data_IF_442921444198
#
_entry.id   IF_442921444198
#
_cell.length_a   1.000
_cell.length_b   1.000
_cell.length_c   1.000
_cell.angle_alpha   90.00
_cell.angle_beta   90.00
_cell.angle_gamma   90.00
#
_symmetry.space_group_name_H-M   'P 1'
#
loop_
_entity.id
_entity.type
_entity.pdbx_description
1 polymer ?
#
# COMPACT_ATOMS: atom_id res chain seq x y z
N UNK A 1 -3.73 -16.67 2.83
CA UNK A 1 -4.08 -15.29 4.01
C UNK A 1 -5.69 -15.17 3.57
N UNK A 2 -6.38 -16.15 2.87
CA UNK A 2 -8.17 -15.61 2.58
C UNK A 2 -8.48 -15.63 4.08
N UNK A 3 -9.58 -14.46 3.89
CA UNK A 3 -10.40 -14.65 5.15
C UNK A 3 -9.40 -13.96 6.57
N UNK A 4 -8.68 -14.39 6.61
CA UNK A 4 -7.38 -13.93 7.89
C UNK A 4 -8.17 -12.66 8.45
N UNK A 5 -8.37 -13.00 9.88
CA UNK A 5 -8.60 -11.96 11.00
C UNK A 5 -8.74 -12.15 12.15
N UNK A 6 -7.65 -11.59 12.59
CA UNK A 6 -6.91 -11.14 13.79
C UNK A 6 -7.06 -10.07 15.10
N UNK A 7 -7.69 -10.06 16.08
CA UNK A 7 -7.40 -8.91 17.51
C UNK A 7 -6.01 -9.40 18.56
N UNK A 8 -5.75 -8.09 18.53
CA UNK A 8 -4.54 -7.98 19.07
C UNK A 8 -3.77 -6.59 20.02
N UNK A 9 -2.60 -6.84 19.96
CA UNK A 9 -1.69 -5.53 20.46
C UNK A 9 -1.05 -5.23 19.56
N UNK A 10 -0.68 -4.17 18.68
CA UNK A 10 0.28 -3.94 17.74
C UNK A 10 1.13 -2.94 18.69
N UNK A 11 2.37 -2.86 17.93
CA UNK A 11 3.40 -2.26 18.40
C UNK A 11 4.10 -1.50 16.77
N UNK A 12 5.09 -0.52 17.32
CA UNK A 12 6.09 -0.38 16.13
C UNK A 12 7.50 0.12 16.28
N UNK A 13 8.24 -0.56 15.26
CA UNK A 13 9.65 -0.53 14.80
C UNK A 13 10.29 0.78 14.44
N UNK A 14 11.09 1.39 15.64
CA UNK A 14 11.66 2.59 15.06
C UNK A 14 12.91 2.71 14.64
N UNK A 15 13.82 3.44 14.49
CA UNK A 15 15.06 3.73 13.82
C UNK A 15 16.00 2.96 13.43
N UNK A 16 16.61 1.99 14.31
CA UNK A 16 17.38 1.39 14.88
C UNK A 16 17.19 0.01 13.75
N UNK A 17 16.18 -0.10 12.99
CA UNK A 17 15.85 -1.05 12.17
C UNK A 17 16.20 -0.49 10.50
N UNK A 18 15.88 0.60 10.27
CA UNK A 18 15.81 1.82 9.45
C UNK A 18 16.90 1.07 8.58
N UNK A 19 17.02 0.87 7.28
CA UNK A 19 18.06 0.61 6.63
C UNK A 19 18.46 -0.87 6.20
N UNK A 20 17.67 -1.57 7.38
CA UNK A 20 18.14 -3.09 7.24
C UNK A 20 17.56 -3.99 6.63
N UNK A 21 17.40 -5.34 6.43
CA UNK A 21 16.89 -5.91 5.24
C UNK A 21 15.72 -6.60 6.59
N UNK A 22 14.65 -7.12 6.04
CA UNK A 22 13.54 -7.50 6.43
C UNK A 22 13.58 -8.80 5.53
N UNK A 23 12.76 -9.91 6.21
CA UNK A 23 12.74 -11.19 6.20
C UNK A 23 12.55 -11.17 4.64
N UNK A 24 12.07 -10.63 3.67
CA UNK A 24 11.72 -11.17 2.82
C UNK A 24 12.88 -10.23 1.54
N UNK A 25 13.84 -9.93 2.34
CA UNK A 25 14.78 -9.14 1.37
C UNK A 25 14.79 -8.01 1.10
N UNK A 26 13.31 -7.50 1.58
CA UNK A 26 13.70 -5.73 1.54
C UNK A 26 14.16 -5.07 2.01
N UNK A 27 14.34 -3.59 1.97
CA UNK A 27 15.32 -2.52 2.56
C UNK A 27 14.07 -1.81 3.96
N UNK A 28 13.94 -2.07 4.90
CA UNK A 28 13.16 -1.47 5.64
C UNK A 28 13.37 0.29 5.89
N UNK A 29 12.26 0.59 5.52
CA UNK A 29 11.97 2.02 5.14
C UNK A 29 10.74 2.45 6.28
N UNK A 30 10.97 3.07 7.50
CA UNK A 30 10.26 3.56 8.25
C UNK A 30 9.36 4.41 8.34
N UNK A 31 9.31 5.02 7.07
CA UNK A 31 8.61 5.97 6.17
C UNK A 31 7.79 5.12 5.12
N UNK A 32 7.49 4.39 5.10
CA UNK A 32 7.09 3.07 4.26
C UNK A 32 5.92 2.77 4.69
N UNK A 33 4.51 1.94 4.55
CA UNK A 33 3.43 1.20 4.52
C UNK A 33 3.83 0.00 4.67
N UNK A 34 4.57 -0.31 5.79
CA UNK A 34 5.09 -1.64 5.54
C UNK A 34 4.94 -2.41 7.31
N UNK A 35 4.92 -3.54 7.78
CA UNK A 35 4.68 -3.80 9.45
C UNK A 35 5.16 -5.81 9.27
N UNK A 36 5.55 -5.86 10.12
CA UNK A 36 6.28 -7.23 10.68
C UNK A 36 4.86 -8.14 11.59
N UNK A 37 4.51 -9.39 10.44
CA UNK A 37 3.66 -10.48 10.94
C UNK A 37 4.34 -12.08 11.31
N UNK A 38 3.90 -12.59 12.44
CA UNK A 38 4.59 -13.92 13.16
C UNK A 38 4.02 -14.52 11.74
N UNK A 39 3.13 -15.04 11.14
CA UNK A 39 2.65 -16.18 10.36
C UNK A 39 2.05 -15.53 8.80
N UNK A 40 1.78 -14.35 8.81
CA UNK A 40 1.34 -14.21 7.67
C UNK A 40 2.30 -14.55 6.60
N UNK A 41 1.76 -14.88 5.13
CA UNK A 41 2.81 -15.39 3.97
C UNK A 41 3.20 -13.81 3.67
N UNK A 42 4.74 -13.49 3.12
CA UNK A 42 4.68 -12.58 2.71
C UNK A 42 5.33 -12.66 1.34
N UNK A 43 4.73 -11.56 0.58
CA UNK A 43 4.48 -10.48 1.14
C UNK A 43 2.84 -10.72 1.77
N UNK A 44 2.23 -10.10 2.41
CA UNK A 44 1.09 -10.10 2.52
C UNK A 44 0.09 -8.39 2.75
N UNK A 45 -0.77 -8.00 2.14
CA UNK A 45 -1.50 -6.70 2.66
C UNK A 45 -2.34 -7.20 3.69
N UNK A 46 -2.30 -6.12 4.89
CA UNK A 46 -3.74 -6.28 5.43
C UNK A 46 -4.00 -5.04 6.20
N UNK A 47 -4.90 -4.53 6.09
CA UNK A 47 -6.06 -3.41 6.99
C UNK A 47 -5.58 -3.77 8.60
N UNK A 48 -5.31 -2.69 8.95
CA UNK A 48 -5.27 -2.70 10.36
C UNK A 48 -6.12 -1.56 10.99
N UNK A 49 -6.95 -1.43 11.64
CA UNK A 49 -7.42 -1.07 12.54
C UNK A 49 -7.91 -0.72 13.84
N UNK A 50 -7.21 0.91 14.21
CA UNK A 50 -7.18 0.70 15.69
C UNK A 50 -8.04 1.28 16.60
N UNK A 51 -8.55 0.32 17.69
CA UNK A 51 -9.44 0.05 18.10
C UNK A 51 -9.90 1.20 19.06
N UNK A 52 -9.22 1.68 19.70
CA UNK A 52 -9.54 2.99 20.03
C UNK A 52 -9.84 4.02 19.42
N UNK A 53 -9.47 4.20 18.49
CA UNK A 53 -10.23 5.42 17.46
C UNK A 53 -10.70 5.34 16.45
N UNK A 54 -11.07 4.14 15.87
CA UNK A 54 -11.49 3.68 14.39
C UNK A 54 -10.58 4.37 13.00
N UNK A 55 -9.27 4.55 13.48
CA UNK A 55 -8.41 4.98 12.09
C UNK A 55 -7.73 3.47 11.96
N UNK A 56 -7.88 3.35 10.47
CA UNK A 56 -7.38 2.29 9.78
C UNK A 56 -5.88 2.85 8.96
N UNK A 57 -5.56 1.55 8.30
CA UNK A 57 -4.31 1.27 7.95
C UNK A 57 -4.40 0.43 6.79
N UNK A 58 -3.46 0.56 5.28
CA UNK A 58 -3.00 -0.60 5.12
C UNK A 58 -2.00 -0.52 5.04
N UNK A 59 -1.25 -2.35 5.13
CA UNK A 59 0.13 -2.19 5.40
C UNK A 59 0.47 -3.26 4.63
N UNK A 60 2.05 -3.17 3.93
CA UNK A 60 2.72 -4.61 3.33
C UNK A 60 3.72 -4.85 4.29
N UNK A 61 3.01 -6.30 4.98
CA UNK A 61 3.60 -7.32 5.79
C UNK A 61 4.57 -8.01 4.86
N UNK A 62 5.87 -7.25 4.79
CA UNK A 62 7.39 -7.65 4.43
C UNK A 62 7.99 -8.60 5.60
N UNK A 63 7.68 -8.23 6.55
CA UNK A 63 8.58 -8.85 7.45
C UNK A 63 8.41 -9.73 8.64
N UNK A 64 9.22 -10.21 9.59
CA UNK A 64 8.71 -11.19 10.86
C UNK A 64 8.74 -10.64 12.14
N UNK A 65 8.08 -11.00 12.75
CA UNK A 65 7.73 -10.28 14.24
C UNK A 65 6.49 -9.75 14.24
N UNK A 66 5.73 -9.57 15.61
CA UNK A 66 6.81 -9.07 16.42
C UNK A 66 7.17 -10.83 17.29
N UNK A 67 8.27 -10.47 17.91
CA UNK A 67 8.58 -11.58 19.10
C UNK A 67 8.48 -11.47 20.61
N UNK A 68 8.33 -9.85 20.92
CA UNK A 68 7.82 -9.97 21.97
C UNK A 68 6.45 -10.84 22.32
N UNK A 69 5.84 -11.12 23.27
CA UNK A 69 4.70 -11.76 24.06
C UNK A 69 3.83 -11.29 23.66
N UNK A 70 2.49 -11.29 23.72
CA UNK A 70 1.63 -10.89 23.58
C UNK A 70 1.30 -9.37 22.36
N UNK A 71 1.94 -9.40 21.63
CA UNK A 71 1.72 -8.70 20.33
C UNK A 71 2.22 -9.40 18.79
N UNK A 72 0.99 -8.85 18.09
CA UNK A 72 0.36 -9.64 16.82
C UNK A 72 1.13 -9.40 15.83
N UNK A 73 1.26 -7.31 15.73
CA UNK A 73 2.12 -7.17 14.27
C UNK A 73 2.66 -6.06 15.02
N UNK A 74 3.74 -5.71 14.47
CA UNK A 74 5.13 -4.36 14.61
C UNK A 74 4.64 -3.77 13.28
N UNK A 75 4.11 -2.61 13.39
CA UNK A 75 4.44 -1.36 12.38
C UNK A 75 5.60 -0.41 12.02
N UNK A 76 5.64 0.57 10.99
CA UNK A 76 6.32 0.79 10.48
C UNK A 76 5.55 2.26 11.23
N UNK A 77 6.79 3.02 11.31
CA UNK A 77 6.43 4.64 12.38
C UNK A 77 5.63 5.59 11.73
N UNK A 78 5.57 5.33 10.36
CA UNK A 78 4.32 6.31 9.39
C UNK A 78 2.62 5.23 9.46
N UNK A 79 2.95 4.19 9.23
CA UNK A 79 1.55 3.47 9.78
C UNK A 79 1.32 4.00 11.10
N UNK A 80 2.09 3.58 11.76
CA UNK A 80 1.69 3.75 13.47
C UNK A 80 1.20 5.45 14.11
N UNK A 81 1.92 6.06 13.13
CA UNK A 81 1.79 7.36 13.12
C UNK A 81 0.68 8.24 12.72
N UNK A 82 0.39 7.21 11.31
CA UNK A 82 -1.52 7.59 10.54
C UNK A 82 -2.63 6.66 11.63
N UNK A 83 -2.28 5.70 12.26
CA UNK A 83 -2.77 5.14 13.24
C UNK A 83 -3.14 5.80 14.90
N UNK A 84 -2.52 6.79 14.89
CA UNK A 84 -2.28 7.26 15.89
C UNK A 84 -1.79 6.47 17.25
N UNK A 85 -0.84 6.12 17.20
CA UNK A 85 -0.42 5.17 18.16
C UNK A 85 0.80 5.42 18.85
N UNK A 86 2.12 6.48 17.72
CA UNK A 86 3.09 6.64 18.22
C UNK A 86 3.56 6.58 19.78
N UNK A 87 2.81 7.55 20.02
CA UNK A 87 2.75 8.26 21.47
C UNK A 87 2.12 7.24 22.50
N UNK A 88 1.51 6.49 22.37
CA UNK A 88 1.19 5.34 23.20
C UNK A 88 2.29 4.08 23.05
N UNK A 89 2.88 3.76 22.28
CA UNK A 89 4.07 3.07 21.48
C UNK A 89 2.97 1.39 21.48
N UNK A 90 1.90 1.36 21.71
CA UNK A 90 1.45 0.06 21.31
C UNK A 90 -0.11 0.72 21.37
N UNK A 91 -0.98 -0.19 20.75
CA UNK A 91 -2.08 -0.23 20.49
C UNK A 91 -3.24 -1.54 20.36
N UNK A 92 -4.12 -1.79 20.97
CA UNK A 92 -5.06 -2.69 20.66
C UNK A 92 -5.65 -2.49 19.28
N UNK A 93 -5.68 -3.58 18.16
CA UNK A 93 -5.72 -3.39 16.89
C UNK A 93 -6.90 -4.50 16.31
N UNK A 94 -7.15 -4.42 15.47
CA UNK A 94 -7.56 -5.67 14.73
C UNK A 94 -7.14 -5.44 13.06
N UNK A 95 -6.31 -6.73 12.99
CA UNK A 95 -5.97 -7.24 11.40
C UNK A 95 -6.42 -7.86 10.72
N UNK A 96 -6.78 -7.50 9.44
CA UNK A 96 -7.49 -8.35 8.63
C UNK A 96 -7.14 -8.33 6.97
N UNK A 97 -6.71 -9.65 6.39
CA UNK A 97 -5.83 -9.76 5.54
C UNK A 97 -6.79 -9.27 4.00
N UNK A 98 -6.24 -8.29 3.43
CA UNK A 98 -6.96 -8.11 2.16
C UNK A 98 -6.66 -9.27 1.40
N UNK A 99 -7.85 -9.94 0.61
CA UNK A 99 -7.63 -11.00 0.15
C UNK A 99 -7.08 -10.61 -1.26
N UNK A 100 -6.07 -10.81 -1.71
CA UNK A 100 -5.40 -10.68 -2.92
C UNK A 100 -5.38 -12.13 -3.09
N UNK A 101 -6.04 -12.37 -4.14
CA UNK A 101 -5.79 -14.11 -4.91
C UNK A 101 -4.78 -14.21 -5.11
N UNK A 102 -3.71 -14.75 -4.87
CA UNK A 102 -2.30 -15.00 -5.55
C UNK A 102 -2.66 -15.20 -7.24
N UNK A 103 -3.46 -15.18 -7.49
CA UNK A 103 -4.16 -15.17 -9.10
C UNK A 103 -2.96 -14.09 -9.76
N UNK A 104 -2.10 -14.60 -10.32
CA UNK A 104 -1.54 -13.49 -11.46
C UNK A 104 -3.35 -13.10 -12.07
N UNK A 105 -2.93 -11.44 -12.30
CA UNK A 105 -4.27 -10.92 -13.09
C UNK A 105 -4.54 -11.73 -14.09
N UNK A 106 -5.92 -12.49 -13.88
CA UNK A 106 -6.74 -13.85 -14.25
C UNK A 106 -5.83 -13.82 -15.83
N UNK A 107 -5.28 -15.39 -15.78
CA UNK A 107 -4.86 -15.59 -17.28
C UNK A 107 -5.45 -15.03 -18.22
N UNK A 108 -4.66 -14.07 -18.71
CA UNK A 108 -4.91 -13.32 -19.90
C UNK A 108 -4.73 -11.93 -20.32
N UNK A 109 -4.47 -11.14 -19.18
CA UNK A 109 -4.14 -9.64 -19.17
C UNK A 109 -3.00 -9.28 -18.97
N UNK A 110 -1.87 -10.11 -18.85
CA UNK A 110 -0.52 -9.72 -19.16
C UNK A 110 -0.11 -8.72 -17.73
N UNK A 111 0.53 -7.71 -17.83
CA UNK A 111 1.06 -6.44 -16.98
C UNK A 111 -0.71 -5.47 -16.99
N UNK A 112 -0.89 -4.66 -15.78
CA UNK A 112 -2.04 -4.05 -15.91
C UNK A 112 -1.12 -2.44 -15.42
N UNK A 113 -1.80 -1.19 -15.59
CA UNK A 113 -1.74 -0.35 -15.06
C UNK A 113 -2.86 0.36 -14.23
N UNK A 114 -2.74 1.17 -13.16
CA UNK A 114 -3.74 1.81 -12.04
C UNK A 114 -4.00 3.12 -12.60
N UNK A 115 -4.54 3.56 -13.78
CA UNK A 115 -4.82 5.33 -14.16
C UNK A 115 -5.39 5.59 -12.81
N UNK A 116 -4.67 6.82 -12.36
CA UNK A 116 -5.25 7.76 -10.82
C UNK A 116 -6.21 8.87 -11.43
N UNK A 117 -5.78 9.13 -12.42
CA UNK A 117 -7.08 10.74 -12.60
C UNK A 117 -5.95 11.06 -14.25
N UNK A 118 -6.80 11.61 -14.93
CA UNK A 118 -6.68 12.06 -16.43
C UNK A 118 -7.24 13.48 -16.26
N UNK A 119 -6.15 14.60 -17.23
CA UNK A 119 -6.08 16.24 -16.72
C UNK A 119 -5.95 16.94 -18.09
N UNK A 120 -6.84 17.87 -18.11
CA UNK A 120 -6.39 18.75 -19.47
C UNK A 120 -5.12 19.38 -19.24
N UNK A 121 -4.17 19.88 -18.03
CA UNK A 121 -3.12 21.07 -17.91
C UNK A 121 -2.31 20.03 -17.85
N UNK A 122 -1.49 19.56 -18.40
CA UNK A 122 0.63 19.04 -18.23
C UNK A 122 0.91 19.72 -16.76
N UNK A 123 0.53 20.38 -16.36
CA UNK A 123 1.52 20.76 -15.19
C UNK A 123 0.98 20.58 -14.09
N UNK A 124 -0.67 20.25 -13.78
CA UNK A 124 -1.27 19.77 -12.80
C UNK A 124 -1.19 18.04 -12.87
N UNK A 125 -1.29 17.50 -14.08
CA UNK A 125 -0.36 16.40 -13.88
C UNK A 125 0.32 15.70 -13.57
N UNK A 126 1.92 16.72 -14.17
CA UNK A 126 2.97 16.68 -13.18
C UNK A 126 3.05 16.90 -11.77
N UNK A 127 2.62 17.93 -11.45
CA UNK A 127 2.05 18.11 -9.78
C UNK A 127 1.42 16.98 -8.62
N UNK A 128 0.27 16.43 -9.34
CA UNK A 128 -0.04 15.06 -8.87
C UNK A 128 0.49 14.16 -9.16
N UNK A 129 1.42 13.85 -9.66
CA UNK A 129 2.19 12.34 -10.24
C UNK A 129 3.62 12.66 -9.39
N UNK A 130 4.02 13.71 -9.41
CA UNK A 130 5.54 14.06 -8.29
C UNK A 130 4.82 13.60 -6.62
N UNK A 131 3.26 14.28 -6.48
CA UNK A 131 3.06 14.26 -4.81
C UNK A 131 2.62 12.83 -4.76
N UNK A 132 2.09 12.33 -5.60
CA UNK A 132 2.04 10.38 -5.79
C UNK A 132 3.29 9.81 -4.92
N UNK A 133 4.11 10.44 -6.17
CA UNK A 133 5.82 9.48 -5.86
C UNK A 133 6.46 9.67 -5.18
N UNK A 134 5.90 11.37 -4.30
CA UNK A 134 6.77 11.08 -3.20
C UNK A 134 6.29 10.76 -1.78
N UNK A 135 5.16 10.28 -2.00
CA UNK A 135 4.41 9.64 -0.72
C UNK A 135 4.45 8.31 -0.97
N UNK A 136 4.51 7.82 -2.24
CA UNK A 136 3.99 6.20 -2.23
C UNK A 136 5.69 5.91 -3.39
N UNK A 137 6.11 4.79 -2.71
CA UNK A 137 6.96 4.35 -3.24
C UNK A 137 7.19 3.60 -4.63
N UNK A 138 6.27 4.20 -5.63
CA UNK A 138 5.91 3.11 -6.71
C UNK A 138 6.10 3.98 -7.79
N UNK A 139 6.18 3.34 -9.29
CA UNK A 139 6.26 3.68 -10.28
C UNK A 139 4.91 4.65 -10.63
N UNK A 140 5.05 6.19 -11.10
CA UNK A 140 4.22 6.76 -11.41
C UNK A 140 4.59 7.32 -12.68
N UNK A 141 3.92 7.14 -13.89
CA UNK A 141 4.06 7.84 -15.62
C UNK A 141 2.85 8.44 -15.38
N UNK A 142 3.42 9.42 -16.61
CA UNK A 142 2.46 10.59 -17.16
C UNK A 142 2.79 9.85 -18.96
N UNK A 143 1.18 9.98 -19.39
CA UNK A 143 0.56 9.54 -20.93
C UNK A 143 -0.41 10.57 -21.26
N UNK A 144 0.32 11.14 -22.75
CA UNK A 144 -0.58 12.16 -23.36
C UNK A 144 -1.41 10.93 -24.09
N UNK A 145 -2.68 11.83 -24.20
CA UNK A 145 -3.60 11.05 -25.27
C UNK A 145 -4.63 12.34 -25.89
N UNK A 146 -5.02 12.11 -27.34
CA UNK A 146 -5.72 12.99 -27.39
C UNK A 146 -6.94 11.96 -28.09
N UNK A 147 -8.41 12.87 -27.61
CA UNK A 147 -9.47 12.07 -27.89
C UNK A 147 -10.30 13.22 -28.74
N UNK A 148 -11.59 12.85 -29.34
CA UNK A 148 -12.16 13.95 -29.83
C UNK A 148 -12.65 15.46 -29.25
N UNK A 149 -12.76 14.71 -27.35
CA UNK A 149 -12.83 15.79 -26.46
C UNK A 149 -11.59 16.70 -26.47
N UNK A 150 -10.63 16.83 -26.98
CA UNK A 150 -9.00 17.44 -26.55
C UNK A 150 -8.03 16.16 -26.24
N UNK A 151 -7.07 17.12 -25.62
CA UNK A 151 -5.30 16.48 -25.69
C UNK A 151 -5.93 15.93 -24.07
N UNK A 152 -5.68 15.15 -22.99
CA UNK A 152 -5.44 14.49 -21.99
C UNK A 152 -4.14 14.45 -21.97
N UNK A 153 -4.00 14.43 -19.84
CA UNK A 153 -2.59 13.70 -19.44
C UNK A 153 -3.09 12.96 -18.50
N UNK A 154 -2.57 11.50 -18.67
CA UNK A 154 -3.19 10.12 -17.80
C UNK A 154 -1.72 10.25 -16.80
N UNK A 155 -2.51 10.34 -15.56
CA UNK A 155 -1.18 9.70 -14.67
C UNK A 155 -1.60 8.09 -13.83
N UNK A 156 -0.63 7.49 -14.34
CA UNK A 156 -1.25 6.21 -13.68
C UNK A 156 0.21 5.33 -12.96
N UNK A 157 -0.41 4.48 -12.37
CA UNK A 157 0.85 3.75 -11.46
C UNK A 157 1.14 1.86 -12.05
N UNK A 158 2.05 1.50 -12.14
CA UNK A 158 2.69 0.37 -12.81
C UNK A 158 3.02 0.43 -13.24
N UNK A 159 4.07 -1.00 -14.18
CA UNK A 159 3.08 -1.84 -14.67
C UNK A 159 3.15 -3.08 -13.17
N UNK A 160 1.75 -3.34 -13.02
CA UNK A 160 1.87 -4.73 -12.02
C UNK A 160 1.31 -5.97 -12.92
N UNK A 161 1.77 -7.18 -12.12
CA UNK A 161 1.75 -8.25 -12.43
C UNK A 161 0.48 -9.03 -11.35
N UNK A 162 0.46 -8.85 -10.34
CA UNK A 162 0.11 -9.47 -9.40
C UNK A 162 -1.53 -8.91 -9.31
N UNK A 163 -2.41 -9.42 -8.71
CA UNK A 163 -3.66 -8.76 -7.99
C UNK A 163 -3.68 -8.16 -7.13
N UNK A 164 -2.62 -9.02 -6.06
CA UNK A 164 -2.09 -8.25 -4.57
C UNK A 164 -1.47 -6.56 -5.07
N UNK A 165 -0.51 -6.70 -5.59
CA UNK A 165 -0.12 -5.43 -5.54
C UNK A 165 -1.18 -4.66 -6.25
N UNK A 166 -2.02 -4.37 -7.25
CA UNK A 166 -3.10 -3.64 -7.92
C UNK A 166 -3.92 -3.41 -6.67
N UNK A 167 -4.51 -4.48 -5.56
CA UNK A 167 -5.38 -4.41 -5.09
C UNK A 167 -4.62 -3.01 -3.73
N UNK A 168 -3.68 -3.72 -3.16
CA UNK A 168 -2.59 -2.87 -2.05
C UNK A 168 -2.99 -0.93 -2.92
N UNK A 169 -2.46 -0.62 -3.80
CA UNK A 169 -2.62 0.91 -4.79
C UNK A 169 -3.43 1.48 -4.70
N UNK A 170 -4.56 0.33 -5.01
CA UNK A 170 -6.11 0.80 -4.88
C UNK A 170 -6.39 1.82 -3.91
N UNK A 171 -6.18 0.58 -2.55
CA UNK A 171 -6.56 0.94 -1.18
C UNK A 171 -5.71 2.38 -0.76
N UNK A 172 -4.51 2.44 -1.21
CA UNK A 172 -3.62 3.46 -0.69
C UNK A 172 -3.95 5.09 -1.47
N UNK A 173 -4.41 4.73 -2.85
CA UNK A 173 -4.93 5.79 -3.79
C UNK A 173 -6.26 6.14 -2.81
N UNK A 174 -7.42 5.39 -2.72
CA UNK A 174 -8.69 5.90 -1.96
C UNK A 174 -8.28 6.44 -1.02
N UNK A 175 -7.32 5.64 0.12
CA UNK A 175 -7.22 6.81 1.09
C UNK A 175 -6.49 8.07 0.86
N UNK A 176 -5.88 8.54 -0.27
CA UNK A 176 -5.29 9.83 -0.88
C UNK A 176 -6.02 10.64 -1.36
N UNK A 177 -7.59 9.89 -1.15
CA UNK A 177 -8.81 10.77 -2.01
C UNK A 177 -8.92 10.76 -3.38
N UNK A 178 -8.22 9.55 -3.92
CA UNK A 178 -8.17 9.58 -5.71
C UNK A 178 -9.30 7.99 -5.21
N UNK A 179 -10.71 7.90 -5.58
CA UNK A 179 -11.48 6.81 -4.89
C UNK A 179 -11.95 5.94 -6.45
N UNK A 180 -11.50 7.10 -7.42
CA UNK A 180 -12.38 6.63 -9.05
C UNK A 180 -10.88 6.05 -9.72
N UNK A 181 -10.02 5.56 -9.21
CA UNK A 181 -8.79 4.98 -9.68
C UNK A 181 -9.55 3.75 -10.44
N UNK A 182 -8.55 3.10 -11.74
CA UNK A 182 -8.99 2.49 -12.46
C UNK A 182 -8.11 1.43 -12.40
N UNK A 183 -8.11 0.14 -13.17
CA UNK A 183 -7.35 -1.02 -13.27
C UNK A 183 -7.37 -0.83 -15.00
N UNK A 184 -6.05 -0.32 -15.60
CA UNK A 184 -6.48 -0.35 -17.15
C UNK A 184 -5.35 -1.51 -17.86
N UNK A 185 -5.83 -2.29 -18.38
CA UNK A 185 -4.83 -3.26 -19.19
C UNK A 185 -3.51 -2.58 -20.01
N UNK A 186 -2.77 -3.15 -20.22
CA UNK A 186 -1.22 -2.33 -20.91
C UNK A 186 -1.71 -3.09 -22.21
N UNK A 187 -2.56 -2.30 -23.00
CA UNK A 187 -2.21 -2.83 -24.59
C UNK A 187 -0.85 -2.47 -25.48
N UNK A 188 0.05 -3.78 -26.09
CA UNK A 188 0.90 -3.90 -26.66
C UNK A 188 0.55 -3.03 -28.00
#
# INVERSE_FOLDING_TARGET
SKGFRQRGTASWYGNKFHGNKTSNGEVYDMYAMTAAHKSLPLPTYVRVTNLKNNRSVIVRVNDRGPFAKGRIIDLSYVAARKLDMVKTGTAPVEVVALDGSTTTLADGLGQVMIQVIALRSQQKARDIAQSIANKLDVNVTISEISTSNGQFYRVRLGPFRKQQDVDYWLAQLASMQYRDSKVIPIED
#
